data_IF_091543227328
#
_entry.id   IF_091543227328
#
_cell.length_a   1.000
_cell.length_b   1.000
_cell.length_c   1.000
_cell.angle_alpha   90.00
_cell.angle_beta   90.00
_cell.angle_gamma   90.00
#
_symmetry.space_group_name_H-M   'P 1'
#
loop_
_entity.id
_entity.type
_entity.pdbx_description
1 polymer ?
#
# COMPACT_ATOMS: atom_id res chain seq x y z
N UNK A 1 -8.27 -18.11 4.17
CA UNK A 1 -6.97 -18.47 4.08
C UNK A 1 -7.06 -18.68 2.46
N UNK A 2 -7.95 -19.72 2.02
CA UNK A 2 -7.65 -20.27 1.12
C UNK A 2 -7.92 -19.58 -0.42
N UNK A 3 -8.93 -18.92 -0.47
CA UNK A 3 -9.58 -17.86 -1.48
C UNK A 3 -8.23 -16.48 -2.13
N UNK A 4 -7.29 -16.07 -0.51
CA UNK A 4 -6.25 -15.31 -0.59
C UNK A 4 -5.17 -16.13 -1.12
N UNK A 5 -4.76 -17.35 -0.77
CA UNK A 5 -3.79 -17.96 -1.61
C UNK A 5 -3.54 -18.48 -2.90
N UNK A 6 -4.78 -19.08 -3.38
CA UNK A 6 -5.66 -19.16 -4.91
C UNK A 6 -5.45 -17.91 -6.08
N UNK A 7 -6.03 -16.40 -5.72
CA UNK A 7 -5.68 -15.64 -6.06
C UNK A 7 -4.39 -14.88 -6.08
N UNK A 8 -3.47 -14.41 -4.96
CA UNK A 8 -2.13 -14.35 -4.68
C UNK A 8 -1.39 -15.53 -5.57
N UNK A 9 -1.74 -16.68 -5.61
CA UNK A 9 -0.54 -17.56 -6.19
C UNK A 9 0.41 -17.89 -4.94
N UNK A 10 0.15 -17.88 -3.94
CA UNK A 10 1.02 -18.13 -2.82
C UNK A 10 0.63 -19.39 -1.65
N UNK A 11 1.45 -19.56 -0.87
CA UNK A 11 1.13 -20.73 0.46
C UNK A 11 1.96 -20.29 1.51
N UNK A 12 1.31 -20.74 2.54
CA UNK A 12 1.15 -19.93 3.94
C UNK A 12 1.92 -18.50 3.91
N UNK A 13 2.27 -18.14 5.47
CA UNK A 13 2.49 -16.65 5.40
C UNK A 13 4.20 -16.26 4.46
N UNK A 14 4.86 -17.06 5.21
CA UNK A 14 6.21 -17.20 4.68
C UNK A 14 6.82 -18.07 3.65
N UNK A 15 6.13 -18.88 3.62
CA UNK A 15 6.36 -20.52 2.70
C UNK A 15 5.44 -21.69 2.89
N UNK A 16 4.97 -22.53 2.47
CA UNK A 16 4.45 -23.76 2.61
C UNK A 16 4.77 -24.65 3.92
N UNK A 17 5.61 -24.60 4.66
CA UNK A 17 5.91 -25.25 5.89
C UNK A 17 4.89 -24.45 7.24
N UNK A 18 4.51 -23.53 6.82
CA UNK A 18 4.01 -22.20 7.90
C UNK A 18 2.52 -23.50 7.90
N UNK A 19 2.43 -24.52 7.16
CA UNK A 19 0.92 -25.19 7.62
C UNK A 19 1.67 -26.76 8.01
N UNK A 20 1.12 -27.24 9.17
CA UNK A 20 1.13 -28.49 9.38
C UNK A 20 0.71 -29.62 8.56
N UNK A 21 -0.42 -29.13 7.87
CA UNK A 21 -0.62 -29.79 6.61
C UNK A 21 -1.14 -28.96 5.09
N UNK A 22 -0.41 -28.97 4.70
CA UNK A 22 -0.78 -27.90 3.21
C UNK A 22 -1.76 -28.21 2.49
N UNK A 23 -2.71 -26.72 2.43
CA UNK A 23 -4.24 -26.95 2.13
C UNK A 23 -4.05 -27.07 0.55
N UNK A 24 -5.32 -27.66 0.08
CA UNK A 24 -5.15 -27.46 -1.54
C UNK A 24 -5.46 -26.15 -1.92
N UNK A 25 -5.70 -25.10 -1.77
CA UNK A 25 -5.24 -23.89 -2.39
C UNK A 25 -3.81 -23.76 -2.41
N UNK A 26 -3.05 -24.22 -2.04
CA UNK A 26 -1.23 -23.99 -2.25
C UNK A 26 -1.44 -24.59 -3.31
N UNK A 27 -2.45 -25.27 -3.86
CA UNK A 27 -1.45 -26.47 -5.40
C UNK A 27 -2.11 -25.56 -6.72
N UNK A 28 -0.95 -25.50 -7.72
CA UNK A 28 -1.92 -24.95 -8.81
C UNK A 28 -2.73 -25.99 -9.78
N UNK A 29 -2.73 -27.36 -9.27
CA UNK A 29 -3.69 -28.09 -9.88
C UNK A 29 -3.82 -29.00 -8.30
N UNK A 30 -5.24 -28.25 -7.79
CA UNK A 30 -5.94 -28.78 -6.69
C UNK A 30 -6.36 -30.48 -6.63
N UNK A 31 -6.90 -30.94 -8.06
CA UNK A 31 -7.27 -32.28 -7.96
C UNK A 31 -5.82 -33.12 -7.91
N UNK A 32 -4.78 -32.87 -8.66
CA UNK A 32 -3.08 -33.97 -8.45
C UNK A 32 -2.30 -33.83 -7.11
N UNK A 33 -2.77 -32.37 -6.42
CA UNK A 33 -2.41 -31.85 -5.62
C UNK A 33 -0.61 -31.91 -6.12
N UNK A 34 -0.14 -31.28 -7.30
CA UNK A 34 0.79 -30.58 -8.02
C UNK A 34 1.54 -29.56 -7.97
N UNK A 35 2.73 -29.07 -8.18
CA UNK A 35 2.86 -27.62 -8.43
C UNK A 35 2.12 -26.65 -7.19
N UNK A 36 3.27 -26.40 -6.21
CA UNK A 36 2.74 -25.82 -5.23
C UNK A 36 3.06 -24.41 -5.25
N UNK A 37 2.82 -23.66 -4.50
CA UNK A 37 3.14 -22.07 -4.73
C UNK A 37 4.24 -22.13 -4.20
N UNK A 38 5.49 -21.70 -3.97
CA UNK A 38 6.77 -22.03 -3.42
C UNK A 38 7.08 -20.30 -2.68
N UNK A 39 5.72 -19.08 -3.07
CA UNK A 39 6.29 -17.81 -2.54
C UNK A 39 5.56 -17.77 -1.73
N UNK A 40 5.58 -17.45 -0.56
CA UNK A 40 5.13 -16.86 1.05
C UNK A 40 3.94 -15.52 0.50
N UNK A 41 2.77 -15.93 1.16
CA UNK A 41 1.69 -14.67 0.58
C UNK A 41 2.29 -13.36 1.10
N UNK A 42 3.31 -13.30 1.90
CA UNK A 42 3.79 -11.58 2.50
C UNK A 42 4.50 -11.23 1.59
N UNK A 43 5.12 -12.32 1.03
CA UNK A 43 6.04 -11.51 -0.54
C UNK A 43 5.28 -11.14 -1.30
N UNK A 44 4.04 -12.20 -1.70
CA UNK A 44 3.49 -11.92 -2.96
C UNK A 44 2.49 -10.41 -2.79
N UNK A 45 2.47 -10.35 -1.51
CA UNK A 45 1.30 -8.79 -1.13
C UNK A 45 2.75 -7.90 -1.30
N UNK A 46 3.86 -7.53 -0.48
CA UNK A 46 4.77 -7.06 -1.11
C UNK A 46 5.01 -6.74 -2.49
N UNK A 47 5.12 -7.61 -3.37
CA UNK A 47 5.25 -7.27 -4.77
C UNK A 47 4.09 -6.54 -5.41
N UNK A 48 2.65 -6.87 -5.22
CA UNK A 48 1.64 -6.16 -5.95
C UNK A 48 1.37 -4.93 -5.26
N UNK A 49 1.91 -4.93 -3.44
CA UNK A 49 1.99 -2.88 -3.30
C UNK A 49 2.83 -2.50 -3.42
N UNK A 50 4.18 -3.00 -3.69
CA UNK A 50 4.99 -2.21 -4.32
C UNK A 50 4.96 -1.22 -5.19
N UNK A 51 4.47 -1.40 -6.72
CA UNK A 51 3.91 -0.55 -7.61
C UNK A 51 3.48 0.95 -6.81
N UNK A 52 1.96 0.65 -5.98
CA UNK A 52 0.95 1.30 -4.96
C UNK A 52 1.36 2.27 -4.10
N UNK A 53 2.97 1.41 -3.47
CA UNK A 53 3.61 2.15 -2.52
C UNK A 53 3.97 3.24 -2.99
N UNK A 54 5.10 2.84 -4.51
CA UNK A 54 5.81 3.98 -5.19
C UNK A 54 4.77 5.23 -5.61
N UNK A 55 3.72 5.26 -6.04
CA UNK A 55 2.84 6.05 -6.22
C UNK A 55 2.34 7.09 -5.11
N UNK A 56 2.14 6.40 -4.01
CA UNK A 56 2.02 7.28 -2.89
C UNK A 56 2.84 7.92 -2.52
N UNK A 57 4.06 7.41 -2.15
CA UNK A 57 4.67 8.33 -1.97
C UNK A 57 5.32 9.18 -3.68
N UNK A 58 4.63 9.41 -3.60
CA UNK A 58 5.10 11.23 -5.02
C UNK A 58 3.48 11.45 -4.60
N UNK A 59 2.55 11.00 -4.72
CA UNK A 59 0.87 11.49 -4.75
C UNK A 59 0.89 12.35 -2.87
N UNK A 60 1.50 11.53 -1.90
CA UNK A 60 1.25 12.39 -0.86
C UNK A 60 2.16 13.54 -0.62
N UNK A 61 3.30 13.50 -0.73
CA UNK A 61 4.12 14.69 -0.50
C UNK A 61 4.01 16.32 -1.31
N UNK A 62 3.25 15.67 -2.64
CA UNK A 62 2.60 16.60 -3.49
C UNK A 62 1.01 17.30 -2.90
N UNK A 63 0.55 16.93 -2.63
CA UNK A 63 -0.69 16.85 -2.08
C UNK A 63 -0.32 17.91 -0.50
N UNK A 64 0.70 17.63 0.62
CA UNK A 64 1.15 18.01 1.42
C UNK A 64 1.75 19.30 1.03
N UNK A 65 2.55 19.98 0.18
CA UNK A 65 3.03 20.75 -0.33
C UNK A 65 2.08 21.79 -0.94
N UNK A 66 0.76 21.45 -1.58
CA UNK A 66 0.15 22.35 -2.40
C UNK A 66 -0.86 22.70 -0.64
N UNK A 67 -1.34 21.86 0.25
CA UNK A 67 -1.96 22.32 1.41
C UNK A 67 -0.76 23.26 2.29
N UNK A 68 0.38 23.01 2.18
CA UNK A 68 1.44 24.10 2.63
C UNK A 68 1.52 25.64 2.39
N UNK A 69 1.29 25.22 0.38
CA UNK A 69 1.36 26.86 0.18
C UNK A 69 0.19 27.63 0.40
N UNK A 70 -0.84 26.50 -0.02
CA UNK A 70 -2.28 27.28 0.49
C UNK A 70 -2.49 27.89 1.55
N UNK A 71 -1.94 27.54 2.58
CA UNK A 71 -1.96 27.80 4.17
C UNK A 71 -0.85 29.19 4.01
N UNK A 72 0.19 29.08 3.62
CA UNK A 72 1.08 30.17 3.16
C UNK A 72 0.72 31.28 2.98
N UNK A 73 -0.62 30.99 1.96
CA UNK A 73 -1.01 32.47 1.15
C UNK A 73 -2.28 33.20 2.48
N UNK A 74 -2.97 31.91 2.55
CA UNK A 74 -4.06 32.49 3.55
C UNK A 74 -3.61 33.52 4.62
N UNK A 75 -2.26 33.12 5.00
CA UNK A 75 -1.63 33.76 6.28
C UNK A 75 -1.00 35.23 5.90
N UNK A 76 -0.41 35.39 4.88
CA UNK A 76 -0.02 36.30 3.95
C UNK A 76 -1.06 37.54 3.67
N UNK A 77 -2.17 37.09 2.91
CA UNK A 77 -3.61 37.68 2.99
C UNK A 77 -3.64 38.09 3.90
N UNK A 78 -3.82 37.54 5.09
CA UNK A 78 -4.17 37.94 6.56
C UNK A 78 -3.68 39.11 7.47
N UNK A 79 -2.00 38.98 7.29
CA UNK A 79 -1.52 39.71 7.43
C UNK A 79 -1.73 41.06 6.62
N UNK A 80 -1.56 41.14 5.59
CA UNK A 80 -1.57 42.14 4.47
C UNK A 80 -2.96 42.85 4.74
N UNK A 81 -3.82 42.17 5.14
CA UNK A 81 -5.47 42.91 5.26
C UNK A 81 -5.12 43.81 6.99
N UNK A 82 -4.67 42.63 7.72
CA UNK A 82 -3.95 43.88 9.09
C UNK A 82 -3.67 44.30 8.88
N UNK A 83 -2.22 45.18 8.14
CA UNK A 83 -1.77 45.86 8.05
C UNK A 83 -2.47 46.96 7.75
N UNK A 84 -3.59 46.84 6.41
CA UNK A 84 -4.44 48.13 5.86
C UNK A 84 -5.47 48.63 6.57
N UNK A 85 -5.64 47.72 7.81
CA UNK A 85 -6.48 48.09 8.85
C UNK A 85 -6.35 48.92 10.02
N UNK A 86 -4.81 48.91 10.51
CA UNK A 86 -4.03 49.35 11.12
C UNK A 86 -3.39 50.58 10.32
N UNK A 87 -3.58 51.26 9.90
CA UNK A 87 -2.36 52.88 9.52
C UNK A 87 -2.19 53.35 10.91
N UNK A 88 -0.99 53.09 11.36
CA UNK A 88 -0.15 53.67 12.49
C UNK A 88 -0.23 55.00 11.92
#
# INVERSE_FOLDING_TARGET
MDNFQMEMKCCGAFNASDWLQIPDSCFADQKQRKDIYTEGCVHAIKILLAPTMKELAIFVPMLACSQILIMLIQIVRYHYERAEYEPV
#
